data_IF_115364780643
#
_entry.id   IF_115364780643
#
_cell.length_a   1.000
_cell.length_b   1.000
_cell.length_c   1.000
_cell.angle_alpha   90.00
_cell.angle_beta   90.00
_cell.angle_gamma   90.00
#
_symmetry.space_group_name_H-M   'P 1'
#
loop_
_entity.id
_entity.type
_entity.pdbx_description
1 polymer ?
#
# COMPACT_ATOMS: atom_id res chain seq x y z
N UNK A 1 -12.70 -11.64 11.15
CA UNK A 1 -12.00 -11.04 10.53
C UNK A 1 -11.28 -12.11 9.48
N UNK A 2 -11.70 -11.75 8.08
CA UNK A 2 -11.72 -12.73 7.21
C UNK A 2 -10.22 -12.88 6.47
N UNK A 3 -9.59 -14.08 6.54
CA UNK A 3 -8.69 -14.06 5.98
C UNK A 3 -8.72 -14.48 4.22
N UNK A 4 -8.57 -13.80 3.17
CA UNK A 4 -8.98 -14.25 2.03
C UNK A 4 -7.45 -15.08 1.53
N UNK A 5 -7.69 -15.68 0.79
CA UNK A 5 -6.40 -16.26 0.43
C UNK A 5 -5.90 -15.71 -1.53
N UNK A 6 -4.77 -15.36 -1.31
CA UNK A 6 -4.21 -13.97 -2.24
C UNK A 6 -4.49 -15.19 -3.66
N UNK A 7 -4.57 -16.54 -3.93
CA UNK A 7 -5.13 -17.13 -4.68
C UNK A 7 -7.06 -17.22 -4.91
N UNK A 8 -7.34 -15.95 -5.72
CA UNK A 8 -8.35 -16.33 -5.88
C UNK A 8 -8.83 -16.28 -7.74
N UNK A 9 -10.38 -16.32 -7.95
CA UNK A 9 -10.65 -15.93 -9.00
C UNK A 9 -10.93 -14.18 -9.44
N UNK A 10 -10.24 -14.11 -10.36
CA UNK A 10 -10.51 -12.58 -10.99
C UNK A 10 -11.51 -12.13 -10.96
N UNK A 11 -12.13 -10.55 -10.65
CA UNK A 11 -13.38 -10.04 -10.16
C UNK A 11 -14.43 -10.00 -9.45
N UNK A 12 -14.04 -11.34 -8.15
CA UNK A 12 -15.09 -11.11 -7.47
C UNK A 12 -14.35 -10.92 -5.53
N UNK A 13 -13.51 -10.70 -5.50
CA UNK A 13 -12.38 -10.58 -4.19
C UNK A 13 -11.56 -9.35 -3.61
N UNK A 14 -11.11 -8.60 -4.63
CA UNK A 14 -10.10 -7.61 -4.69
C UNK A 14 -10.61 -6.58 -3.74
N UNK A 15 -11.33 -6.09 -4.37
CA UNK A 15 -12.23 -4.87 -3.69
C UNK A 15 -12.35 -4.12 -2.12
N UNK A 16 -13.58 -5.59 -1.92
CA UNK A 16 -13.97 -5.59 -0.69
C UNK A 16 -12.86 -5.94 0.68
N UNK A 17 -11.45 -6.68 -0.13
CA UNK A 17 -10.64 -7.24 0.88
C UNK A 17 -9.90 -5.71 1.04
N UNK A 18 -9.05 -4.89 0.20
CA UNK A 18 -8.33 -3.92 0.12
C UNK A 18 -9.21 -2.94 1.07
N UNK A 19 -10.45 -2.42 1.17
CA UNK A 19 -11.08 -1.60 2.36
C UNK A 19 -11.02 -2.50 3.89
N UNK A 20 -11.48 -3.95 3.83
CA UNK A 20 -11.60 -4.43 5.25
C UNK A 20 -10.12 -4.30 6.15
N UNK A 21 -8.91 -4.15 4.96
CA UNK A 21 -7.48 -4.31 5.50
C UNK A 21 -7.08 -2.99 6.02
N UNK A 22 -7.47 -1.73 5.33
CA UNK A 22 -7.61 -0.53 5.33
C UNK A 22 -7.75 -0.18 7.08
N UNK A 23 -9.62 -0.70 7.32
CA UNK A 23 -10.17 -0.61 8.50
C UNK A 23 -9.45 -1.08 9.77
N UNK A 24 -9.18 -2.24 9.37
CA UNK A 24 -8.32 -3.07 10.18
C UNK A 24 -7.04 -2.69 10.62
N UNK A 25 -6.31 -1.82 9.87
CA UNK A 25 -5.04 -1.38 9.98
C UNK A 25 -5.12 0.01 10.94
N UNK A 26 -6.04 0.74 10.68
CA UNK A 26 -6.80 2.39 10.93
C UNK A 26 -7.41 1.53 12.33
N UNK A 27 -7.63 0.85 13.03
CA UNK A 27 -8.37 -0.04 14.49
C UNK A 27 -7.14 -0.65 15.15
N UNK A 28 -6.25 -1.34 14.90
CA UNK A 28 -4.90 -1.99 15.20
C UNK A 28 -3.87 -1.27 15.33
N UNK A 29 -3.39 -0.32 14.67
CA UNK A 29 -2.01 0.28 14.33
C UNK A 29 -2.11 1.71 14.67
N UNK A 30 -3.39 2.54 14.20
CA UNK A 30 -3.43 3.84 14.51
C UNK A 30 -4.49 4.21 15.03
N UNK A 31 -4.79 3.65 16.17
CA UNK A 31 -5.63 4.21 17.61
C UNK A 31 -5.43 3.50 18.48
N UNK A 32 -4.83 4.56 19.51
CA UNK A 32 -5.06 5.77 19.65
C UNK A 32 -3.56 5.94 18.67
N UNK A 33 -4.28 7.72 18.08
CA UNK A 33 -3.37 8.23 17.56
C UNK A 33 -2.31 8.00 17.51
N UNK A 34 -1.38 7.64 16.75
CA UNK A 34 0.21 7.50 17.04
C UNK A 34 0.47 8.73 17.05
N UNK A 35 1.57 9.26 18.21
CA UNK A 35 2.36 10.66 18.24
C UNK A 35 3.39 10.46 17.35
N UNK A 36 4.20 11.36 16.55
CA UNK A 36 5.35 11.05 16.00
C UNK A 36 5.72 12.04 15.11
N UNK A 37 7.13 12.40 15.08
CA UNK A 37 7.61 13.50 14.52
C UNK A 37 7.33 13.72 13.07
N UNK A 38 7.51 12.79 12.71
CA UNK A 38 7.77 12.52 10.87
C UNK A 38 6.95 11.26 10.44
N UNK A 39 6.83 11.30 9.00
CA UNK A 39 6.10 10.21 8.58
C UNK A 39 7.25 8.66 8.68
N UNK A 40 8.41 9.24 8.46
CA UNK A 40 9.57 8.17 8.55
C UNK A 40 9.46 7.01 10.26
N UNK A 41 9.27 7.90 10.96
CA UNK A 41 8.74 7.08 11.87
C UNK A 41 7.43 6.47 12.47
N UNK A 42 6.46 6.81 11.56
CA UNK A 42 5.42 6.14 11.48
C UNK A 42 5.24 4.95 10.61
N UNK A 43 6.53 5.29 9.54
CA UNK A 43 6.51 3.90 8.65
C UNK A 43 7.36 3.07 9.25
N UNK A 44 8.59 3.39 10.13
CA UNK A 44 8.69 2.28 10.73
C UNK A 44 8.11 1.48 11.54
N UNK A 45 7.30 2.31 12.50
CA UNK A 45 6.42 1.98 13.58
C UNK A 45 4.96 1.03 12.95
N UNK A 46 4.74 1.51 11.63
CA UNK A 46 3.90 0.59 10.89
C UNK A 46 4.47 -0.46 10.26
N UNK A 47 5.26 -0.55 9.52
CA UNK A 47 6.40 -1.89 8.98
C UNK A 47 6.24 -3.32 10.27
N UNK A 48 6.23 -2.66 11.31
CA UNK A 48 7.32 -3.43 12.99
C UNK A 48 5.68 -4.10 12.94
N UNK A 49 4.90 -3.31 13.16
CA UNK A 49 3.40 -3.99 13.56
C UNK A 49 2.74 -4.32 12.42
N UNK A 50 3.19 -4.33 11.55
CA UNK A 50 2.57 -5.25 10.20
C UNK A 50 3.76 -6.61 10.40
N UNK A 51 4.61 -6.79 10.70
CA UNK A 51 5.69 -7.90 10.65
C UNK A 51 5.37 -8.39 12.39
N UNK A 52 4.96 -7.70 12.91
CA UNK A 52 4.26 -8.34 14.20
C UNK A 52 3.03 -9.12 14.18
N UNK A 53 1.72 -8.61 13.56
CA UNK A 53 0.82 -9.13 12.87
C UNK A 53 0.70 -10.46 12.03
N UNK A 54 2.06 -10.94 11.38
CA UNK A 54 2.08 -11.93 10.62
C UNK A 54 2.27 -13.36 11.59
N UNK A 55 3.09 -13.33 12.76
CA UNK A 55 3.16 -14.29 13.62
C UNK A 55 1.46 -14.58 14.25
N UNK A 56 0.56 -13.72 14.30
CA UNK A 56 -0.93 -13.76 14.51
C UNK A 56 -1.19 -15.29 13.69
N UNK A 57 -2.13 -15.71 14.58
CA UNK A 57 -3.34 -17.32 14.12
C UNK A 57 -4.58 -17.04 14.05
N UNK A 58 -5.11 -16.75 12.61
CA UNK A 58 -6.35 -16.36 12.49
C UNK A 58 -7.41 -17.18 12.75
N UNK A 59 -8.78 -16.83 13.20
CA UNK A 59 -10.19 -17.26 13.67
C UNK A 59 -9.97 -18.52 12.54
N UNK A 60 -10.19 -19.95 12.47
CA UNK A 60 -10.64 -20.89 11.64
C UNK A 60 -9.18 -21.02 10.54
N UNK A 61 -8.11 -20.63 11.13
CA UNK A 61 -7.06 -21.15 9.92
C UNK A 61 -6.29 -21.67 11.33
N UNK A 62 -5.20 -23.32 10.59
CA UNK A 62 -4.92 -24.28 11.34
C UNK A 62 -3.06 -23.52 11.33
N UNK A 63 -2.53 -22.57 10.82
CA UNK A 63 -1.38 -21.79 11.29
C UNK A 63 -1.55 -20.44 11.04
N UNK A 64 -0.33 -19.80 11.24
CA UNK A 64 -0.16 -18.16 11.50
C UNK A 64 -0.46 -17.42 9.77
N UNK A 65 -0.37 -16.15 10.07
CA UNK A 65 -0.47 -15.36 8.41
C UNK A 65 0.99 -15.92 7.99
N UNK A 66 1.98 -15.92 8.86
CA UNK A 66 2.94 -15.96 8.10
C UNK A 66 3.70 -17.26 7.42
N UNK A 67 3.21 -18.44 7.80
CA UNK A 67 2.98 -19.53 7.79
C UNK A 67 2.09 -19.96 6.07
N UNK A 68 0.99 -19.68 6.01
CA UNK A 68 0.16 -19.58 5.10
C UNK A 68 1.03 -18.44 4.07
N UNK A 69 1.48 -17.52 4.25
CA UNK A 69 1.55 -16.71 3.22
C UNK A 69 3.24 -17.25 2.27
N UNK A 70 3.63 -17.56 3.51
CA UNK A 70 4.75 -18.71 2.98
C UNK A 70 4.42 -19.91 1.91
N UNK A 71 3.17 -20.32 2.43
CA UNK A 71 2.71 -21.52 1.39
C UNK A 71 2.31 -20.92 -0.20
N UNK A 72 1.55 -19.54 0.05
CA UNK A 72 0.36 -19.12 -0.84
C UNK A 72 1.69 -18.20 -2.03
N UNK A 73 2.92 -17.33 -1.67
CA UNK A 73 4.31 -17.36 -2.50
C UNK A 73 4.79 -18.13 -3.51
N UNK A 74 4.89 -19.59 -3.25
CA UNK A 74 5.23 -20.60 -4.02
C UNK A 74 4.18 -20.68 -5.38
N UNK A 75 2.97 -20.19 -5.48
CA UNK A 75 1.92 -19.88 -6.64
C UNK A 75 2.54 -18.43 -7.01
N UNK A 76 3.57 -17.93 -6.52
CA UNK A 76 3.17 -16.76 -6.97
C UNK A 76 3.82 -15.99 -8.62
N UNK A 77 3.59 -15.63 -9.95
CA UNK A 77 4.54 -15.13 -10.57
C UNK A 77 5.55 -14.29 -10.15
N UNK A 78 6.95 -14.78 -11.60
CA UNK A 78 8.13 -13.81 -10.82
C UNK A 78 7.53 -12.18 -11.02
N UNK A 79 8.17 -11.53 -10.29
CA UNK A 79 8.17 -10.24 -10.01
C UNK A 79 8.54 -9.72 -11.82
N UNK A 80 8.14 -8.32 -12.33
CA UNK A 80 8.08 -8.53 -13.63
C UNK A 80 9.23 -7.62 -13.07
N UNK A 81 10.29 -8.07 -14.53
CA UNK A 81 11.97 -6.95 -14.81
C UNK A 81 11.72 -5.78 -15.09
N UNK A 82 10.62 -4.81 -14.79
CA UNK A 82 10.34 -3.43 -15.13
C UNK A 82 9.61 -3.21 -13.61
N UNK A 83 9.85 -2.15 -12.81
CA UNK A 83 9.07 -1.88 -11.32
C UNK A 83 7.95 -1.32 -12.26
N UNK A 84 6.82 -1.62 -11.31
CA UNK A 84 5.84 -0.80 -11.21
C UNK A 84 6.02 0.86 -10.58
N UNK A 85 5.75 1.43 -11.51
CA UNK A 85 5.46 3.01 -11.46
C UNK A 85 3.80 3.44 -10.84
N UNK A 86 3.92 3.24 -9.81
CA UNK A 86 2.39 3.40 -8.19
C UNK A 86 2.75 5.11 -8.67
N UNK A 87 2.98 6.04 -9.69
CA UNK A 87 2.24 7.08 -9.96
C UNK A 87 1.73 7.76 -11.27
N UNK A 88 0.96 8.84 -10.81
CA UNK A 88 0.51 8.91 -12.67
C UNK A 88 1.21 10.50 -13.29
N UNK A 89 2.13 9.93 -14.38
CA UNK A 89 2.97 10.87 -15.10
C UNK A 89 1.38 11.62 -15.66
N UNK A 90 1.77 12.81 -15.43
CA UNK A 90 0.98 13.99 -16.34
C UNK A 90 1.87 14.72 -17.34
N UNK A 91 1.97 14.57 -18.44
CA UNK A 91 2.51 15.82 -19.38
C UNK A 91 1.89 16.81 -19.47
N UNK A 92 3.00 18.09 -19.36
CA UNK A 92 2.43 19.46 -18.96
C UNK A 92 3.06 19.85 -20.46
N UNK A 93 2.95 21.28 -20.61
CA UNK A 93 3.71 22.15 -21.73
C UNK A 93 4.45 22.89 -21.10
N UNK A 94 6.11 23.11 -21.25
CA UNK A 94 6.86 23.83 -20.95
C UNK A 94 6.12 25.14 -22.07
N UNK A 95 6.34 26.69 -21.36
CA UNK A 95 6.14 27.84 -21.81
C UNK A 95 7.54 27.48 -23.11
N UNK A 96 7.77 27.93 -23.96
CA UNK A 96 8.69 28.22 -25.01
C UNK A 96 9.72 29.26 -24.68
N UNK A 97 9.57 30.27 -24.11
CA UNK A 97 10.40 31.67 -23.36
C UNK A 97 10.90 31.02 -21.77
N UNK A 98 10.43 30.43 -20.91
CA UNK A 98 10.96 30.00 -20.07
C UNK A 98 10.69 28.32 -19.78
N UNK A 99 11.81 27.66 -19.61
CA UNK A 99 11.71 26.47 -19.46
C UNK A 99 10.74 25.41 -17.85
N UNK A 100 9.75 26.40 -17.77
CA UNK A 100 8.77 26.67 -16.58
C UNK A 100 7.75 25.60 -16.96
N UNK A 101 7.01 24.36 -16.04
CA UNK A 101 6.17 23.56 -16.27
C UNK A 101 5.13 24.17 -14.71
N UNK A 102 3.82 24.24 -15.27
CA UNK A 102 2.96 24.60 -13.99
C UNK A 102 1.36 23.04 -14.06
N UNK A 103 1.97 22.73 -12.57
CA UNK A 103 1.03 21.20 -12.28
C UNK A 103 -0.51 22.10 -11.79
N UNK A 104 -1.58 22.59 -12.29
CA UNK A 104 -2.35 23.16 -11.57
C UNK A 104 -3.41 21.64 -10.40
N UNK A 105 -2.86 21.81 -9.13
CA UNK A 105 -3.27 20.71 -8.54
C UNK A 105 -4.22 21.59 -7.49
N UNK A 106 -5.54 21.33 -7.32
CA UNK A 106 -6.40 21.76 -6.45
C UNK A 106 -6.44 23.50 -6.17
N UNK A 107 -6.53 24.29 -7.36
CA UNK A 107 -6.25 25.78 -7.54
C UNK A 107 -5.05 26.16 -7.30
N UNK A 108 -3.72 25.66 -6.91
CA UNK A 108 -2.98 26.19 -7.00
C UNK A 108 -1.95 26.07 -8.28
N UNK A 109 -1.05 26.59 -8.69
CA UNK A 109 0.26 26.55 -9.74
C UNK A 109 1.33 26.09 -8.83
N UNK A 110 1.95 24.61 -9.01
CA UNK A 110 3.22 24.45 -8.62
C UNK A 110 3.95 24.42 -9.72
N UNK A 111 5.52 24.89 -9.39
CA UNK A 111 6.51 24.43 -10.39
C UNK A 111 7.03 23.68 -10.32
N UNK A 112 7.20 22.46 -11.65
CA UNK A 112 7.62 21.65 -11.83
C UNK A 112 9.16 21.98 -12.06
N UNK A 113 10.29 21.70 -11.12
CA UNK A 113 11.51 22.27 -10.92
C UNK A 113 11.91 20.56 -11.90
N UNK A 114 12.61 19.79 -12.22
CA UNK A 114 13.81 18.80 -13.36
C UNK A 114 15.10 18.77 -12.15
#
# INVERSE_FOLDING_TARGET
EVFVPLVHRAGEAQFDVGEAMVRFARRNFLVPAPEVDDLEQLNARLLKACGNDLRRKLRGKAATKQALLAEEQQAFLPLPDVPFEACRHESTTTNPHYSQAWRKESGRSVEIAW
#
